data_IF_431941774192
#
_entry.id   IF_431941774192
#
_cell.length_a   1.000
_cell.length_b   1.000
_cell.length_c   1.000
_cell.angle_alpha   90.00
_cell.angle_beta   90.00
_cell.angle_gamma   90.00
#
_symmetry.space_group_name_H-M   'P 1'
#
loop_
_entity.id
_entity.type
_entity.pdbx_description
1 polymer ?
#
# COMPACT_ATOMS: atom_id res chain seq x y z
N UNK A 1 -9.06 -5.66 12.99
CA UNK A 1 -7.71 -4.83 11.86
C UNK A 1 -7.94 -3.96 11.89
N UNK A 2 -7.67 -3.00 13.08
CA UNK A 2 -7.09 -1.33 12.54
C UNK A 2 -5.83 -1.37 12.46
N UNK A 3 -4.67 -1.08 11.84
CA UNK A 3 -3.62 -0.68 11.62
C UNK A 3 -3.16 0.71 11.63
N UNK A 4 -2.23 1.47 11.94
CA UNK A 4 -1.80 2.60 11.36
C UNK A 4 -1.18 2.47 10.11
N UNK A 5 -1.28 3.49 9.50
CA UNK A 5 -0.46 3.41 8.09
C UNK A 5 1.15 3.96 8.18
N UNK A 6 1.75 4.31 9.73
CA UNK A 6 2.99 4.66 9.82
C UNK A 6 3.55 2.90 9.59
N UNK A 7 2.93 2.30 10.33
CA UNK A 7 3.73 0.98 10.59
C UNK A 7 3.56 -0.32 8.97
N UNK A 8 2.77 0.24 7.89
CA UNK A 8 2.91 -0.18 6.80
C UNK A 8 4.01 0.98 6.08
N UNK A 9 4.43 2.15 5.90
CA UNK A 9 4.97 3.27 5.38
C UNK A 9 6.06 2.41 4.97
N UNK A 10 7.05 2.63 4.01
CA UNK A 10 8.26 2.11 3.49
C UNK A 10 7.95 0.78 2.12
N UNK A 11 8.97 0.56 1.77
CA UNK A 11 8.88 -0.54 0.15
C UNK A 11 8.67 -1.93 0.46
N UNK A 12 7.75 -2.52 -0.22
CA UNK A 12 7.12 -3.55 -0.38
C UNK A 12 7.16 -4.70 -1.60
N UNK A 13 7.31 -5.60 -1.67
CA UNK A 13 7.90 -6.37 -2.87
C UNK A 13 6.74 -7.86 -2.47
N UNK A 14 6.32 -7.96 -3.83
CA UNK A 14 5.27 -9.48 -4.20
C UNK A 14 6.36 -10.52 -5.10
N UNK A 15 6.18 -11.08 -3.63
CA UNK A 15 7.06 -12.85 -4.53
C UNK A 15 6.10 -13.60 -5.54
N UNK A 16 5.11 -13.14 -5.73
CA UNK A 16 4.50 -14.14 -7.03
C UNK A 16 4.61 -12.85 -8.41
N UNK A 17 5.58 -11.94 -8.47
CA UNK A 17 5.79 -11.19 -9.85
C UNK A 17 4.85 -9.75 -9.55
N UNK A 18 3.67 -9.91 -8.81
CA UNK A 18 2.75 -8.15 -8.69
C UNK A 18 3.89 -6.75 -8.86
N UNK A 19 3.54 -6.13 -9.33
CA UNK A 19 4.11 -4.72 -9.02
C UNK A 19 4.80 -4.36 -7.38
N UNK A 20 5.97 -3.67 -7.66
CA UNK A 20 6.71 -2.99 -6.34
C UNK A 20 5.64 -2.23 -5.83
N UNK A 21 5.52 -1.73 -4.29
CA UNK A 21 4.76 -0.73 -3.86
C UNK A 21 5.24 -0.17 -2.85
N UNK A 22 5.31 1.57 -2.90
CA UNK A 22 5.71 1.69 -2.10
C UNK A 22 4.30 2.97 -1.02
N UNK A 23 4.35 2.36 0.00
CA UNK A 23 3.77 3.25 0.87
C UNK A 23 4.47 4.61 1.74
N UNK A 24 3.83 5.80 1.57
CA UNK A 24 4.81 6.82 2.18
C UNK A 24 3.79 7.91 2.42
N UNK A 25 3.96 8.61 3.57
CA UNK A 25 2.97 10.29 3.76
C UNK A 25 3.84 11.10 3.12
N UNK A 26 2.95 11.95 2.65
CA UNK A 26 2.82 13.18 1.75
C UNK A 26 2.68 14.69 2.17
N UNK A 27 3.66 14.76 2.47
CA UNK A 27 3.23 16.08 3.55
C UNK A 27 3.02 17.38 2.43
N UNK A 28 3.13 17.46 1.48
CA UNK A 28 2.65 18.32 0.76
C UNK A 28 1.45 19.08 0.28
N UNK A 29 0.34 18.15 0.41
CA UNK A 29 -1.08 18.53 0.66
C UNK A 29 -1.51 18.60 1.67
N UNK A 30 -2.80 19.72 1.33
CA UNK A 30 -3.18 20.05 2.75
C UNK A 30 -3.71 18.65 3.09
N UNK A 31 -3.98 18.23 4.56
CA UNK A 31 -4.60 17.32 5.19
C UNK A 31 -2.75 16.04 5.33
N UNK A 32 -1.95 15.99 5.08
CA UNK A 32 -0.67 15.11 5.66
C UNK A 32 -1.36 13.48 5.08
N UNK A 33 -1.89 13.42 4.71
CA UNK A 33 -2.52 11.94 4.11
C UNK A 33 -1.07 10.79 3.82
N UNK A 34 -1.88 9.59 3.80
CA UNK A 34 -0.45 8.04 2.85
C UNK A 34 -0.86 8.38 1.71
N UNK A 35 -0.19 7.90 0.86
CA UNK A 35 -0.24 7.35 -0.62
C UNK A 35 0.38 5.89 -0.98
N UNK A 36 0.05 5.60 -2.07
CA UNK A 36 0.44 4.28 -2.56
C UNK A 36 1.23 4.21 -3.42
N UNK A 37 2.35 4.42 -3.80
CA UNK A 37 2.86 4.06 -5.39
C UNK A 37 3.08 2.74 -5.59
N UNK A 38 2.36 2.40 -6.97
CA UNK A 38 2.46 1.16 -7.08
C UNK A 38 3.36 1.00 -9.05
N UNK A 39 4.77 0.44 -8.95
CA UNK A 39 5.52 0.30 -10.06
C UNK A 39 5.77 -0.63 -10.67
N UNK A 40 5.45 -1.24 -11.75
CA UNK A 40 5.87 -1.75 -12.70
C UNK A 40 7.19 -1.78 -13.41
N UNK A 41 7.60 -2.80 -13.95
CA UNK A 41 8.77 -3.85 -14.71
C UNK A 41 8.87 -2.83 -15.78
N UNK A 42 8.28 -2.32 -16.88
CA UNK A 42 8.28 -1.45 -17.52
C UNK A 42 8.48 -0.28 -17.25
N UNK A 43 8.75 0.57 -15.90
CA UNK A 43 8.88 1.99 -15.65
C UNK A 43 7.81 2.68 -15.46
N UNK A 44 6.61 2.14 -15.69
CA UNK A 44 5.21 2.66 -15.30
C UNK A 44 4.96 3.04 -13.80
N UNK A 45 4.59 4.00 -13.35
CA UNK A 45 4.48 4.27 -11.78
C UNK A 45 2.87 5.03 -12.03
N UNK A 46 2.54 4.38 -10.34
CA UNK A 46 1.10 4.91 -10.45
C UNK A 46 1.34 5.94 -9.05
N UNK A 47 0.80 6.64 -8.32
CA UNK A 47 0.80 7.58 -7.12
C UNK A 47 -0.86 7.47 -6.92
N UNK A 48 -1.51 7.17 -5.72
CA UNK A 48 -2.69 6.80 -5.26
C UNK A 48 -2.67 7.10 -3.87
N UNK A 49 -4.06 8.53 -3.02
CA UNK A 49 -4.14 8.71 -2.10
C UNK A 49 -4.52 7.05 -1.55
N UNK A 50 -3.91 6.78 -0.19
CA UNK A 50 -4.72 6.01 1.00
C UNK A 50 -5.98 6.50 1.62
N UNK A 51 -7.36 6.14 1.38
CA UNK A 51 -8.68 6.49 1.87
C UNK A 51 -8.56 5.45 3.00
N UNK A 52 -9.98 6.01 3.68
CA UNK A 52 -10.81 4.85 5.16
C UNK A 52 -11.98 5.68 4.58
N UNK A 53 -12.60 3.97 4.69
CA UNK A 53 -14.20 3.93 4.57
C UNK A 53 -14.21 3.81 5.65
N UNK A 54 -16.02 3.49 5.35
CA UNK A 54 -16.69 3.45 6.78
C UNK A 54 -15.92 1.38 7.86
N UNK A 55 -15.95 1.30 8.73
CA UNK A 55 -16.14 0.02 9.22
C UNK A 55 -14.14 -0.06 9.64
N UNK A 56 -13.34 0.80 9.40
CA UNK A 56 -11.92 0.84 9.54
C UNK A 56 -11.38 0.64 8.22
N UNK A 57 -11.68 0.28 6.74
CA UNK A 57 -10.87 -0.15 5.95
C UNK A 57 -10.01 1.01 5.16
N UNK A 58 -8.85 0.38 4.95
CA UNK A 58 -8.07 0.95 4.07
C UNK A 58 -7.87 0.82 2.68
N UNK A 59 -7.65 1.61 1.92
CA UNK A 59 -8.22 1.33 0.19
C UNK A 59 -7.40 2.16 -0.48
N UNK A 60 -6.84 2.06 -1.88
CA UNK A 60 -6.47 2.78 -2.55
C UNK A 60 -7.52 2.73 -4.30
N UNK A 61 -7.78 3.46 -5.29
CA UNK A 61 -8.46 3.44 -6.60
C UNK A 61 -7.24 3.21 -7.53
N UNK A 62 -7.01 1.89 -7.78
CA UNK A 62 -6.10 1.60 -8.88
C UNK A 62 -6.73 0.54 -10.11
N UNK A 63 -7.59 1.11 -11.02
CA UNK A 63 -8.12 0.28 -12.17
C UNK A 63 -9.57 -0.54 -11.01
N UNK A 64 -9.78 0.08 -9.94
CA UNK A 64 -11.02 -0.41 -9.28
C UNK A 64 -10.27 -0.27 -7.73
N UNK A 65 -11.07 -1.15 -6.99
CA UNK A 65 -11.01 -0.74 -5.38
C UNK A 65 -10.26 -1.71 -5.11
N UNK A 66 -9.12 -1.10 -4.51
CA UNK A 66 -8.16 -2.12 -3.63
C UNK A 66 -7.87 -2.29 -1.95
N UNK A 67 -8.24 -2.96 -1.32
CA UNK A 67 -7.89 -2.93 0.20
C UNK A 67 -6.50 -3.37 0.60
N UNK A 68 -6.08 -2.72 2.20
CA UNK A 68 -4.98 -3.18 2.34
C UNK A 68 -5.65 -3.83 3.67
N UNK A 69 -4.52 -4.83 4.08
CA UNK A 69 -4.66 -5.81 5.38
C UNK A 69 -3.22 -5.39 5.52
N UNK A 70 -2.90 -5.83 6.89
CA UNK A 70 -1.46 -5.54 7.58
C UNK A 70 -1.76 -6.92 8.22
N UNK A 71 -0.91 -7.91 8.67
CA UNK A 71 -0.63 -9.05 9.61
C UNK A 71 0.50 -8.39 10.33
N UNK A 72 0.86 -7.99 11.75
CA UNK A 72 1.94 -7.53 12.25
C UNK A 72 2.56 -9.10 13.02
N UNK A 73 2.08 -10.01 12.65
CA UNK A 73 2.78 -10.82 13.26
C UNK A 73 3.52 -11.91 12.14
N UNK A 74 3.10 -11.68 11.14
CA UNK A 74 3.88 -12.27 10.04
C UNK A 74 4.66 -11.08 8.95
N UNK A 75 4.42 -9.57 9.43
CA UNK A 75 4.92 -8.32 8.80
C UNK A 75 4.43 -8.78 7.42
N UNK A 76 3.35 -9.12 6.87
CA UNK A 76 3.00 -9.48 5.53
C UNK A 76 1.42 -7.90 5.47
N UNK A 77 1.77 -7.25 4.32
CA UNK A 77 1.06 -6.29 3.65
C UNK A 77 0.16 -7.49 2.55
N UNK A 78 -0.99 -7.32 2.66
CA UNK A 78 -2.21 -7.71 2.00
C UNK A 78 -3.00 -6.92 1.13
N UNK A 79 -2.45 -6.70 -0.19
CA UNK A 79 -3.54 -6.29 -0.79
C UNK A 79 -3.97 -6.97 -2.01
N UNK A 80 -5.74 -6.61 -1.48
CA UNK A 80 -7.16 -7.51 -2.16
C UNK A 80 -6.55 -8.02 -4.11
N UNK A 81 -6.32 -7.08 -4.79
CA UNK A 81 -6.09 -7.33 -6.37
C UNK A 81 -4.75 -8.03 -6.21
N UNK A 82 -3.79 -7.72 -5.23
CA UNK A 82 -2.17 -8.17 -5.39
C UNK A 82 -1.90 -9.26 -4.94
N UNK A 83 -2.71 -9.78 -3.83
CA UNK A 83 -2.00 -11.01 -3.13
C UNK A 83 -0.83 -10.04 -1.92
N UNK A 84 0.13 -10.83 -1.46
CA UNK A 84 1.22 -10.84 -0.40
C UNK A 84 2.11 -9.83 -0.55
N UNK A 85 2.46 -9.24 0.64
CA UNK A 85 3.67 -8.56 -0.18
C UNK A 85 4.54 -8.12 1.67
N UNK A 86 5.68 -8.69 0.85
CA UNK A 86 6.84 -8.67 2.51
C UNK A 86 7.61 -7.15 2.20
N UNK A 87 8.17 -6.52 3.17
CA UNK A 87 9.24 -5.90 3.21
C UNK A 87 10.43 -5.77 2.34
N UNK A 88 10.62 -5.00 1.30
CA UNK A 88 11.38 -5.07 0.57
C UNK A 88 12.83 -5.22 1.38
N UNK A 89 14.06 -5.90 1.34
CA UNK A 89 14.99 -6.06 1.89
C UNK A 89 15.80 -4.30 1.16
N UNK A 90 17.00 -4.06 2.49
CA UNK A 90 18.02 -2.73 2.04
C UNK A 90 19.12 -3.47 1.00
#
# INVERSE_FOLDING_TARGET
MDFALYEVAGEWESRSGSPRVRIYRNPGRRGGGFYVEVSYKDGTRFSRPVRKYWGGIRYFDLYGYVALAYDAGREVLQLSAYGDYYRASE
#
